data_IF_006679532525
#
_entry.id   IF_006679532525
#
_cell.length_a   1.000
_cell.length_b   1.000
_cell.length_c   1.000
_cell.angle_alpha   90.00
_cell.angle_beta   90.00
_cell.angle_gamma   90.00
#
_symmetry.space_group_name_H-M   'P 1'
#
loop_
_entity.id
_entity.type
_entity.pdbx_description
1 polymer ?
#
# COMPACT_ATOMS: atom_id res chain seq x y z
N UNK A 1 21.91 -30.11 5.32
CA UNK A 1 20.74 -29.69 5.32
C UNK A 1 20.02 -29.23 6.52
N UNK A 2 19.31 -30.15 7.81
CA UNK A 2 19.18 -29.34 8.85
C UNK A 2 19.79 -28.45 9.42
N UNK A 3 20.72 -28.32 9.52
CA UNK A 3 21.73 -26.71 10.04
C UNK A 3 21.66 -26.08 8.75
N UNK A 4 21.20 -25.82 7.59
CA UNK A 4 21.42 -25.21 6.33
C UNK A 4 20.01 -24.38 6.84
N UNK A 5 18.68 -25.62 6.74
CA UNK A 5 17.43 -24.80 7.54
C UNK A 5 17.25 -23.96 8.31
N UNK A 6 17.40 -24.05 9.58
CA UNK A 6 17.79 -23.84 10.64
C UNK A 6 18.54 -22.09 10.62
N UNK A 7 19.33 -22.33 9.84
CA UNK A 7 20.27 -21.37 9.57
C UNK A 7 19.44 -19.80 9.06
N UNK A 8 18.80 -20.46 8.02
CA UNK A 8 18.16 -19.69 7.15
C UNK A 8 16.91 -19.33 7.59
N UNK A 9 16.16 -20.24 8.49
CA UNK A 9 14.95 -19.55 9.38
C UNK A 9 15.23 -18.35 10.58
N UNK A 10 16.85 -18.63 10.99
CA UNK A 10 17.16 -17.75 11.87
C UNK A 10 17.27 -16.56 11.26
N UNK A 11 18.03 -16.21 10.32
CA UNK A 11 18.09 -14.99 9.08
C UNK A 11 17.25 -14.53 8.88
N UNK A 12 15.69 -14.83 8.23
CA UNK A 12 14.79 -14.52 8.15
C UNK A 12 13.69 -13.84 9.38
N UNK A 13 14.17 -14.98 10.44
CA UNK A 13 13.54 -13.87 12.04
C UNK A 13 14.15 -12.84 11.67
N UNK A 14 15.19 -12.26 11.86
CA UNK A 14 16.48 -11.26 11.92
C UNK A 14 15.73 -10.17 11.20
N UNK A 15 15.53 -10.17 10.18
CA UNK A 15 15.49 -9.63 9.00
C UNK A 15 13.63 -9.02 9.23
N UNK A 16 12.78 -10.07 9.63
CA UNK A 16 11.37 -9.50 10.14
C UNK A 16 12.01 -8.56 11.77
N UNK A 17 12.57 -8.76 12.67
CA UNK A 17 12.63 -8.41 13.70
C UNK A 17 13.43 -6.64 13.58
N UNK A 18 14.11 -6.52 12.48
CA UNK A 18 15.03 -5.10 12.06
C UNK A 18 13.81 -4.55 11.40
N UNK A 19 12.99 -5.29 10.40
CA UNK A 19 12.18 -4.68 9.75
C UNK A 19 10.38 -3.57 10.96
N UNK A 20 10.69 -5.02 11.57
CA UNK A 20 9.70 -4.22 12.74
C UNK A 20 9.94 -3.13 13.25
N UNK A 21 11.80 -3.52 14.13
CA UNK A 21 12.36 -1.97 14.60
C UNK A 21 12.50 -1.00 14.09
N UNK A 22 12.51 -1.21 12.51
CA UNK A 22 12.14 0.22 11.85
C UNK A 22 10.73 0.77 11.56
N UNK A 23 10.13 0.14 11.49
CA UNK A 23 8.49 0.17 11.60
C UNK A 23 7.85 1.21 12.90
N UNK A 24 8.62 0.02 13.75
CA UNK A 24 8.64 0.92 15.61
C UNK A 24 9.15 2.19 15.74
N UNK A 25 9.97 2.59 15.02
CA UNK A 25 10.93 3.68 15.00
C UNK A 25 10.44 4.99 14.62
N UNK A 26 9.66 4.26 12.85
CA UNK A 26 8.97 5.39 12.08
C UNK A 26 7.66 5.83 12.95
N UNK A 27 7.08 4.71 13.59
CA UNK A 27 5.43 4.69 14.23
C UNK A 27 6.14 6.03 15.57
N UNK A 28 6.88 5.82 16.33
CA UNK A 28 7.09 6.90 17.46
C UNK A 28 7.57 8.15 17.29
N UNK A 29 8.49 8.35 16.06
CA UNK A 29 8.81 9.46 15.70
C UNK A 29 7.48 10.61 14.87
N UNK A 30 6.25 9.60 14.40
CA UNK A 30 5.07 10.17 14.15
C UNK A 30 4.36 10.30 15.08
N UNK A 31 4.49 9.58 16.11
CA UNK A 31 3.54 9.98 17.44
C UNK A 31 4.37 11.08 18.15
N UNK A 32 5.48 11.48 18.00
CA UNK A 32 6.10 12.13 19.01
C UNK A 32 6.10 13.63 17.93
N UNK A 33 5.78 14.03 16.84
CA UNK A 33 5.29 15.12 15.99
C UNK A 33 3.97 15.12 15.76
N UNK A 34 3.01 14.28 16.95
CA UNK A 34 1.69 15.07 17.53
C UNK A 34 1.15 14.42 16.29
N UNK A 35 1.22 12.87 15.16
CA UNK A 35 -0.10 12.64 14.15
C UNK A 35 -0.70 11.45 15.19
N UNK A 36 -2.02 11.66 15.18
CA UNK A 36 -2.79 11.20 15.76
C UNK A 36 -3.16 9.33 14.45
N UNK A 37 -1.91 8.23 15.29
CA UNK A 37 -2.23 6.87 14.43
C UNK A 37 -2.99 6.31 14.13
N UNK A 38 -4.03 6.66 15.18
CA UNK A 38 -5.29 6.10 14.79
C UNK A 38 -6.22 6.17 13.64
N UNK A 39 -6.32 7.77 13.95
CA UNK A 39 -7.12 8.36 12.42
C UNK A 39 -5.97 8.06 11.51
N UNK A 40 -4.36 8.18 11.13
CA UNK A 40 -4.03 7.61 9.92
C UNK A 40 -4.21 6.43 9.95
N UNK A 41 -4.12 5.24 10.90
CA UNK A 41 -4.95 4.04 10.17
C UNK A 41 -6.35 3.88 9.47
N UNK A 42 -6.84 4.72 9.97
CA UNK A 42 -8.46 4.93 9.49
C UNK A 42 -8.05 5.27 7.96
N UNK A 43 -7.62 6.27 7.63
CA UNK A 43 -7.29 7.24 6.30
C UNK A 43 -6.25 6.19 5.23
N UNK A 44 -5.33 5.25 5.95
CA UNK A 44 -5.18 4.57 5.26
C UNK A 44 -5.57 2.72 4.70
N UNK A 45 -7.09 2.54 6.08
CA UNK A 45 -7.65 1.57 5.16
C UNK A 45 -8.65 2.53 3.86
N UNK A 46 -9.19 3.73 4.34
CA UNK A 46 -9.87 4.22 3.36
C UNK A 46 -9.30 4.52 2.00
N UNK A 47 -8.24 4.48 2.03
CA UNK A 47 -7.22 5.07 0.73
C UNK A 47 -7.13 3.86 -0.67
N UNK A 48 -6.93 2.62 0.34
CA UNK A 48 -6.88 1.27 -0.41
C UNK A 48 -8.49 0.69 -1.40
N UNK A 49 -9.06 1.72 -0.98
CA UNK A 49 -10.57 1.28 -1.32
C UNK A 49 -11.37 2.28 -2.44
N UNK A 50 -11.62 2.17 -3.32
CA UNK A 50 -12.11 3.16 -4.29
C UNK A 50 -13.38 3.97 -3.96
N UNK A 51 -13.31 5.18 -4.01
CA UNK A 51 -14.15 6.43 -4.01
C UNK A 51 -15.41 5.96 -3.80
N UNK A 52 -15.99 5.21 -4.57
CA UNK A 52 -18.06 4.64 -3.67
C UNK A 52 -17.79 3.43 -2.65
N UNK A 53 -16.84 2.66 -2.41
CA UNK A 53 -16.58 1.77 -1.58
C UNK A 53 -16.44 2.57 -0.28
N UNK A 54 -15.05 3.76 -0.36
CA UNK A 54 -14.40 4.25 0.86
C UNK A 54 -15.79 5.32 1.23
N UNK A 55 -16.73 5.69 0.58
CA UNK A 55 -17.88 6.91 1.06
C UNK A 55 -19.23 5.32 1.41
N UNK A 56 -19.29 4.60 1.44
CA UNK A 56 -20.24 3.97 1.58
C UNK A 56 -19.87 3.04 3.08
N UNK A 57 -18.72 2.80 3.29
CA UNK A 57 -18.26 2.60 4.17
C UNK A 57 -18.18 3.50 5.15
N UNK A 58 -17.46 4.75 4.70
CA UNK A 58 -18.00 5.49 6.04
C UNK A 58 -19.03 6.09 6.31
N UNK A 59 -19.98 6.05 5.52
CA UNK A 59 -21.82 6.27 5.70
C UNK A 59 -22.32 5.30 6.54
N UNK A 60 -22.14 3.97 6.35
CA UNK A 60 -22.40 2.98 7.08
C UNK A 60 -21.98 2.77 8.27
N UNK A 61 -20.56 3.69 8.67
CA UNK A 61 -19.74 3.69 9.85
C UNK A 61 -20.39 4.50 10.75
N UNK A 62 -20.93 6.16 10.15
CA UNK A 62 -21.58 7.24 10.64
C UNK A 62 -23.31 6.68 11.46
N UNK A 63 -23.31 5.70 10.63
CA UNK A 63 -25.04 5.12 10.63
C UNK A 63 -25.24 4.20 11.78
N UNK A 64 -23.87 3.33 11.79
CA UNK A 64 -24.05 2.40 13.15
C UNK A 64 -23.62 2.97 14.17
N UNK A 65 -22.59 4.32 14.26
CA UNK A 65 -22.59 5.17 15.54
C UNK A 65 -24.16 5.93 16.11
N UNK A 66 -24.79 6.19 14.84
CA UNK A 66 -25.92 7.10 15.20
C UNK A 66 -26.81 5.85 15.84
N UNK A 67 -27.16 4.28 15.31
CA UNK A 67 -27.42 3.40 16.25
C UNK A 67 -27.10 3.33 18.12
N UNK A 68 -25.76 3.38 17.80
CA UNK A 68 -24.95 3.05 19.05
C UNK A 68 -25.39 4.22 19.89
N UNK A 69 -26.35 5.42 19.67
CA UNK A 69 -26.15 6.67 20.52
C UNK A 69 -24.56 7.44 20.65
N UNK A 70 -23.83 7.16 19.66
CA UNK A 70 -22.79 8.13 19.25
C UNK A 70 -22.47 9.14 18.19
N UNK A 71 -22.49 10.37 19.24
CA UNK A 71 -22.88 11.86 18.32
C UNK A 71 -21.49 11.90 17.69
N UNK A 72 -21.32 11.40 16.44
CA UNK A 72 -20.41 11.59 15.79
C UNK A 72 -20.11 12.74 14.69
N UNK A 73 -19.92 13.92 15.13
CA UNK A 73 -20.46 15.12 14.39
C UNK A 73 -22.25 15.54 14.16
N UNK A 74 -22.58 16.52 13.93
CA UNK A 74 -23.85 16.96 13.01
C UNK A 74 -23.70 16.61 11.67
N UNK A 75 -24.41 16.40 11.02
CA UNK A 75 -24.19 16.42 9.29
C UNK A 75 -24.25 17.96 9.12
N UNK A 76 -24.26 18.43 9.47
CA UNK A 76 -23.85 20.26 8.87
C UNK A 76 -22.29 20.92 9.18
N UNK A 77 -21.84 19.44 10.89
CA UNK A 77 -20.24 19.87 11.44
C UNK A 77 -19.48 19.26 10.56
N UNK A 78 -20.12 17.95 9.89
CA UNK A 78 -19.28 16.63 9.12
C UNK A 78 -18.95 17.50 7.90
N UNK A 79 -19.67 18.18 6.96
CA UNK A 79 -19.63 18.57 5.75
C UNK A 79 -19.57 20.16 5.68
N UNK A 80 -19.53 20.91 6.76
CA UNK A 80 -19.17 22.08 7.05
C UNK A 80 -17.77 22.25 7.16
N UNK A 81 -17.26 21.97 6.00
CA UNK A 81 -15.50 22.53 5.26
C UNK A 81 -14.97 23.73 6.01
N UNK A 82 -14.74 23.35 7.84
CA UNK A 82 -13.62 24.07 8.15
C UNK A 82 -12.46 24.25 6.90
N UNK A 83 -12.41 25.33 6.60
CA UNK A 83 -11.78 25.40 5.43
C UNK A 83 -10.31 25.84 5.24
N UNK A 84 -9.43 24.45 6.24
CA UNK A 84 -8.02 24.81 5.84
C UNK A 84 -8.15 23.43 4.74
N UNK A 85 -7.54 24.76 3.74
CA UNK A 85 -7.41 24.33 1.90
C UNK A 85 -5.88 23.35 2.14
N UNK A 86 -6.63 21.84 1.87
CA UNK A 86 -5.27 20.89 1.93
C UNK A 86 -3.98 21.92 1.47
N UNK A 87 -2.93 21.80 1.78
CA UNK A 87 -1.55 22.33 1.54
C UNK A 87 -1.46 21.55 0.33
N UNK A 88 -1.17 22.66 -0.77
CA UNK A 88 -0.86 21.78 -2.12
C UNK A 88 0.22 21.01 -2.29
N UNK A 89 1.36 21.51 -1.76
CA UNK A 89 2.50 20.55 -0.88
C UNK A 89 2.53 19.05 -0.24
N UNK A 90 1.33 19.33 0.67
CA UNK A 90 1.14 18.00 1.41
C UNK A 90 0.43 16.90 -0.14
N UNK A 91 -0.46 17.52 -0.86
CA UNK A 91 -0.75 16.69 -1.93
C UNK A 91 -0.42 15.94 -2.99
N UNK A 92 0.76 17.22 -3.34
CA UNK A 92 2.18 16.95 -3.86
C UNK A 92 2.99 15.62 -3.65
N UNK A 93 3.48 15.78 -2.26
CA UNK A 93 4.23 14.90 -1.64
C UNK A 93 3.42 13.41 -1.21
N UNK A 94 2.15 13.76 -1.17
CA UNK A 94 1.30 12.26 -0.60
C UNK A 94 1.04 11.54 -2.36
N UNK A 95 1.03 12.42 -3.63
CA UNK A 95 0.68 11.57 -5.16
C UNK A 95 2.24 11.16 -5.26
N UNK A 96 3.19 11.91 -5.15
CA UNK A 96 4.89 11.00 -5.58
C UNK A 96 4.97 9.89 -4.43
N UNK A 97 4.49 9.90 -3.36
CA UNK A 97 4.86 8.58 -2.71
C UNK A 97 3.40 7.52 -3.02
N UNK A 98 2.49 8.05 -3.24
CA UNK A 98 1.54 6.84 -3.98
C UNK A 98 2.05 6.50 -5.49
N UNK A 99 2.81 7.68 -6.17
CA UNK A 99 3.92 6.41 -7.39
C UNK A 99 4.56 5.89 -7.17
N UNK A 100 5.46 6.13 -5.88
CA UNK A 100 6.81 5.42 -5.50
C UNK A 100 6.75 3.88 -5.08
N UNK A 101 5.83 4.03 -4.29
CA UNK A 101 4.41 2.59 -3.98
C UNK A 101 4.76 1.97 -5.06
N UNK A 102 3.23 2.71 -5.55
CA UNK A 102 3.01 1.79 -7.05
C UNK A 102 4.21 1.08 -8.18
N UNK A 103 5.05 2.11 -8.06
CA UNK A 103 6.66 1.35 -8.70
C UNK A 103 7.35 0.40 -8.13
N UNK A 104 7.26 0.19 -7.10
CA UNK A 104 7.78 -0.46 -5.86
C UNK A 104 7.58 -1.81 -5.63
N UNK A 105 6.23 -1.87 -5.97
CA UNK A 105 5.01 -3.20 -6.27
C UNK A 105 5.15 -3.59 -7.70
N UNK A 106 5.31 -2.88 -8.64
CA UNK A 106 5.60 -3.21 -9.95
C UNK A 106 6.73 -4.01 -10.51
N UNK A 107 7.66 -3.14 -10.12
CA UNK A 107 9.61 -3.96 -9.75
C UNK A 107 9.48 -4.78 -8.93
N UNK A 108 8.65 -5.05 -7.67
CA UNK A 108 9.26 -6.19 -6.86
C UNK A 108 8.03 -7.63 -7.28
N UNK A 109 6.79 -7.29 -8.44
CA UNK A 109 6.21 -8.43 -9.45
C UNK A 109 6.90 -8.61 -10.55
N UNK A 110 7.47 -7.82 -11.18
CA UNK A 110 8.49 -8.48 -12.27
C UNK A 110 8.08 -7.94 -13.53
N UNK A 111 7.56 -6.63 -13.19
CA UNK A 111 6.59 -5.89 -14.23
C UNK A 111 7.76 -5.06 -15.07
N UNK A 112 7.30 -5.12 -16.55
CA UNK A 112 8.45 -3.69 -17.20
C UNK A 112 8.47 -2.66 -16.41
N UNK A 113 9.80 -1.92 -16.91
CA UNK A 113 9.97 -0.68 -16.21
C UNK A 113 9.32 0.53 -17.43
N UNK A 114 9.37 0.71 -18.14
CA UNK A 114 8.79 0.85 -19.39
C UNK A 114 7.24 1.04 -19.58
N UNK A 115 6.51 -0.05 -18.31
CA UNK A 115 4.89 -0.10 -18.44
C UNK A 115 4.98 1.16 -17.39
N UNK A 116 5.64 2.13 -17.32
CA UNK A 116 5.38 3.15 -16.20
C UNK A 116 3.99 4.54 -16.42
N UNK A 117 2.64 4.50 -15.81
CA UNK A 117 1.95 4.61 -16.33
C UNK A 117 1.75 6.33 -16.24
N UNK A 118 3.21 7.11 -15.50
CA UNK A 118 3.34 8.57 -15.67
C UNK A 118 4.30 9.06 -16.49
N UNK A 119 3.82 10.42 -16.95
CA UNK A 119 4.42 10.95 -18.48
C UNK A 119 5.96 10.99 -18.08
N UNK A 120 7.02 10.77 -18.82
CA UNK A 120 8.37 10.57 -18.61
C UNK A 120 8.90 12.19 -18.27
N UNK A 121 9.82 12.50 -17.62
CA UNK A 121 10.32 14.05 -17.24
C UNK A 121 9.43 14.34 -15.91
N UNK A 122 8.18 13.64 -15.47
CA UNK A 122 7.72 14.28 -14.16
C UNK A 122 8.42 13.83 -12.91
N UNK A 123 7.90 13.92 -12.13
CA UNK A 123 8.03 14.00 -10.52
C UNK A 123 7.60 12.65 -10.15
N UNK A 124 6.42 12.39 -10.47
CA UNK A 124 5.54 11.10 -10.48
C UNK A 124 6.32 9.90 -10.84
N UNK A 125 6.69 9.87 -12.32
CA UNK A 125 7.40 9.41 -12.96
C UNK A 125 8.98 8.85 -13.05
N UNK A 126 9.62 9.98 -12.02
CA UNK A 126 10.62 9.69 -11.17
C UNK A 126 10.77 8.93 -10.02
N UNK A 127 9.39 9.22 -9.48
CA UNK A 127 9.35 8.64 -7.94
C UNK A 127 8.32 7.16 -8.63
N UNK A 128 8.24 6.93 -9.40
CA UNK A 128 8.08 5.50 -9.63
C UNK A 128 8.85 4.62 -9.73
N UNK A 129 9.68 5.49 -10.81
CA UNK A 129 11.09 4.68 -11.37
C UNK A 129 11.70 3.96 -9.97
N UNK A 130 12.11 5.36 -9.28
CA UNK A 130 12.73 4.69 -8.31
C UNK A 130 12.20 3.75 -7.00
N UNK A 131 10.97 3.67 -6.89
CA UNK A 131 10.17 2.62 -6.22
C UNK A 131 10.56 1.28 -7.00
N UNK A 132 10.49 2.00 -8.09
CA UNK A 132 10.62 -0.10 -9.05
C UNK A 132 11.90 -0.40 -9.39
N UNK A 133 13.18 0.23 -9.29
CA UNK A 133 14.50 0.04 -8.76
C UNK A 133 14.72 -0.74 -7.77
N UNK A 134 13.97 -0.28 -6.71
CA UNK A 134 14.03 -0.70 -5.17
C UNK A 134 13.21 -1.96 -5.28
N UNK A 135 12.13 -2.01 -5.42
CA UNK A 135 11.56 -3.20 -5.66
C UNK A 135 12.26 -4.45 -6.45
N UNK A 136 12.97 -4.15 -7.56
CA UNK A 136 13.72 -4.97 -8.03
C UNK A 136 15.21 -5.56 -7.33
N UNK A 137 15.50 -4.71 -6.51
CA UNK A 137 16.48 -4.81 -5.67
C UNK A 137 16.54 -5.94 -4.51
N UNK A 138 15.16 -6.09 -4.35
CA UNK A 138 14.45 -7.21 -3.48
C UNK A 138 14.62 -8.32 -4.10
N UNK A 139 14.05 -8.58 -5.37
CA UNK A 139 14.25 -9.51 -6.15
C UNK A 139 15.53 -10.23 -6.51
N UNK A 140 16.67 -9.19 -6.69
CA UNK A 140 18.10 -9.46 -6.81
C UNK A 140 18.86 -10.06 -5.78
N UNK A 141 18.35 -9.79 -4.33
CA UNK A 141 18.70 -10.02 -3.03
C UNK A 141 18.05 -11.39 -2.64
N UNK A 142 16.93 -11.51 -3.16
CA UNK A 142 16.33 -13.35 -2.91
C UNK A 142 17.34 -14.24 -4.15
N UNK A 143 17.51 -13.96 -5.48
CA UNK A 143 17.99 -14.51 -6.23
C UNK A 143 19.81 -14.04 -6.66
N UNK A 144 20.16 -13.88 -5.18
CA UNK A 144 21.89 -14.04 -5.38
C UNK A 144 22.16 -15.49 -4.38
N UNK A 145 23.78 -15.95 -4.50
CA UNK A 145 24.26 -17.12 -4.97
C UNK A 145 23.29 -18.57 -3.83
N UNK A 146 22.67 -18.44 -2.43
CA UNK A 146 22.10 -18.82 -2.07
C UNK A 146 20.19 -19.20 -2.51
N UNK A 147 19.75 -18.79 -3.48
CA UNK A 147 18.55 -18.33 -3.22
C UNK A 147 17.83 -19.11 -4.40
N UNK A 148 16.65 -20.05 -3.58
CA UNK A 148 15.76 -20.86 -4.40
C UNK A 148 15.04 -19.56 -5.05
N UNK A 149 14.87 -20.25 -6.41
CA UNK A 149 14.60 -18.98 -7.70
C UNK A 149 13.01 -19.08 -7.14
N UNK A 150 12.39 -17.99 -8.20
CA UNK A 150 11.56 -17.27 -8.26
C UNK A 150 9.98 -17.91 -8.16
N UNK A 151 9.46 -18.30 -7.70
CA UNK A 151 8.59 -18.98 -7.81
C UNK A 151 6.93 -18.32 -8.94
N UNK A 152 7.26 -18.47 -10.13
CA UNK A 152 5.93 -17.82 -11.11
C UNK A 152 4.56 -17.84 -10.37
N UNK A 153 3.66 -16.61 -10.05
CA UNK A 153 2.41 -17.19 -9.87
C UNK A 153 2.13 -17.45 -10.99
N UNK A 154 1.38 -18.84 -11.01
CA UNK A 154 0.56 -19.12 -12.35
C UNK A 154 -0.63 -18.34 -12.04
N UNK A 155 -1.14 -17.27 -13.48
CA UNK A 155 -2.58 -16.28 -13.66
C UNK A 155 -3.67 -17.73 -13.27
N UNK A 156 -4.07 -16.58 -12.37
CA UNK A 156 -5.94 -17.71 -12.66
C UNK A 156 -6.29 -17.61 -13.75
N UNK A 157 -6.54 -18.71 -14.42
CA UNK A 157 -7.20 -18.92 -15.50
C UNK A 157 -9.03 -18.27 -14.80
N UNK A 158 -9.14 -17.20 -15.59
CA UNK A 158 -10.28 -17.30 -15.56
C UNK A 158 -11.46 -18.68 -15.66
N UNK A 159 -12.08 -18.62 -14.35
CA UNK A 159 -13.27 -19.44 -15.33
C UNK A 159 -14.90 -18.15 -15.46
N UNK A 160 -14.96 -18.77 -17.24
CA UNK A 160 -16.10 -17.92 -17.29
C UNK A 160 -16.26 -18.03 -18.87
N UNK A 161 -16.40 -18.49 -19.95
CA UNK A 161 -16.61 -18.35 -21.29
C UNK A 161 -17.12 -20.03 -21.99
N UNK A 162 -18.19 -20.34 -22.37
CA UNK A 162 -19.26 -19.85 -22.69
C UNK A 162 -20.37 -20.92 -23.17
N UNK A 163 -21.33 -20.48 -23.11
CA UNK A 163 -22.95 -21.33 -23.01
C UNK A 163 -22.67 -21.52 -24.72
N UNK A 164 -23.18 -22.58 -25.07
CA UNK A 164 -23.85 -22.91 -26.39
C UNK A 164 -23.13 -24.44 -26.83
N UNK A 165 -23.75 -25.59 -26.72
CA UNK A 165 -24.08 -25.66 -28.61
C UNK A 165 -25.81 -25.95 -29.09
N UNK A 166 -26.01 -25.74 -30.01
CA UNK A 166 -27.00 -25.69 -31.04
C UNK A 166 -27.22 -27.44 -30.61
N UNK A 167 -28.47 -28.31 -30.95
CA UNK A 167 -29.07 -29.01 -31.54
C UNK A 167 -30.26 -29.21 -31.04
#
# INVERSE_FOLDING_TARGET
MFLDFYRQLRREKRAVDEANGKYRAARKRAEAAGVDLKSLALMESLSKLDEAEATTRLRTALRYAGWADMKIGEQTDLFAADGQAVPEKAQAEWREGVAEEAGYDAGKSGQNRDDNPYPLGTPHAAAWDRGWCAGQAVIAAEMGPDGTGPKKKRGRKGRGAEMGPQE
#
